data_IF_783370180769
#
_entry.id   IF_783370180769
#
_cell.length_a   1.000
_cell.length_b   1.000
_cell.length_c   1.000
_cell.angle_alpha   90.00
_cell.angle_beta   90.00
_cell.angle_gamma   90.00
#
_symmetry.space_group_name_H-M   'P 1'
#
loop_
_entity.id
_entity.type
_entity.pdbx_description
1 polymer ?
#
# COMPACT_ATOMS: atom_id res chain seq x y z
N UNK A 1 -7.08 -20.97 -7.10
CA UNK A 1 -6.29 -20.02 -6.59
C UNK A 1 -6.91 -20.55 -4.64
N UNK A 2 -5.78 -20.60 -3.52
CA UNK A 2 -6.00 -21.01 -2.77
C UNK A 2 -6.08 -19.67 -1.38
N UNK A 3 -7.09 -19.78 -0.90
CA UNK A 3 -7.63 -17.79 -0.08
C UNK A 3 -7.73 -18.48 1.13
N UNK A 4 -6.37 -18.15 2.27
CA UNK A 4 -6.87 -18.26 4.00
C UNK A 4 -7.67 -16.91 4.39
N UNK A 5 -8.32 -17.06 5.55
CA UNK A 5 -8.93 -15.85 6.47
C UNK A 5 -7.53 -15.67 7.40
N UNK A 6 -7.49 -14.32 7.81
CA UNK A 6 -6.88 -13.89 8.76
C UNK A 6 -7.67 -13.42 9.41
N UNK A 7 -8.94 -13.79 9.62
CA UNK A 7 -10.36 -13.78 10.33
C UNK A 7 -11.54 -13.87 9.84
N UNK A 8 -12.85 -13.38 10.71
CA UNK A 8 -14.15 -13.77 9.92
C UNK A 8 -13.77 -12.71 8.37
N UNK A 9 -13.36 -11.89 8.42
CA UNK A 9 -13.99 -10.87 7.36
C UNK A 9 -12.89 -10.53 6.31
N UNK A 10 -11.30 -11.22 6.45
CA UNK A 10 -9.62 -10.35 6.52
C UNK A 10 -9.31 -11.88 5.23
N UNK A 11 -9.34 -11.75 4.03
CA UNK A 11 -8.51 -12.75 3.10
C UNK A 11 -7.05 -12.27 2.62
N UNK A 12 -6.57 -13.75 2.59
CA UNK A 12 -4.82 -13.63 2.15
C UNK A 12 -5.12 -14.76 0.70
N UNK A 13 -4.10 -14.21 -0.09
CA UNK A 13 -4.06 -14.89 -1.15
C UNK A 13 -2.58 -15.57 -1.31
N UNK A 14 -2.43 -16.35 -2.28
CA UNK A 14 -1.48 -17.06 -2.48
C UNK A 14 -0.45 -15.89 -3.49
N UNK A 15 -1.38 -14.77 -3.91
CA UNK A 15 -0.44 -14.26 -4.54
C UNK A 15 -0.28 -12.79 -3.94
N UNK A 16 -0.78 -12.30 -2.42
CA UNK A 16 -0.09 -12.03 -1.69
C UNK A 16 1.34 -12.47 -1.94
N UNK A 17 0.97 -13.29 -1.09
CA UNK A 17 2.63 -14.38 -0.32
C UNK A 17 3.74 -13.93 -1.46
N UNK A 18 3.12 -14.18 -2.76
CA UNK A 18 4.25 -14.56 -3.54
C UNK A 18 4.46 -13.16 -3.76
N UNK A 19 3.65 -11.60 -4.16
CA UNK A 19 4.29 -10.66 -4.35
C UNK A 19 5.43 -9.91 -3.07
N UNK A 20 4.83 -10.67 -2.12
CA UNK A 20 5.57 -9.92 -0.87
C UNK A 20 6.79 -10.32 -0.80
N UNK A 21 6.95 -11.62 -0.72
CA UNK A 21 8.26 -12.64 -1.44
C UNK A 21 9.45 -11.75 -2.62
N UNK A 22 8.87 -11.64 -3.67
CA UNK A 22 9.20 -11.14 -4.81
C UNK A 22 9.77 -9.26 -4.29
N UNK A 23 9.03 -9.15 -3.74
CA UNK A 23 9.29 -7.60 -3.22
C UNK A 23 10.27 -7.78 -1.97
N UNK A 24 10.44 -8.15 -1.13
CA UNK A 24 11.33 -8.43 -0.39
C UNK A 24 12.81 -8.73 -0.67
N UNK A 25 12.81 -10.10 -1.98
CA UNK A 25 14.04 -10.26 -2.22
C UNK A 25 14.75 -9.41 -3.23
N UNK A 26 13.59 -8.40 -3.86
CA UNK A 26 14.40 -7.53 -4.89
C UNK A 26 15.09 -6.53 -3.92
N UNK A 27 14.23 -5.91 -2.72
CA UNK A 27 14.72 -4.92 -1.98
C UNK A 27 15.65 -5.45 -1.00
N UNK A 28 15.90 -6.47 -0.46
CA UNK A 28 17.28 -6.95 0.27
C UNK A 28 18.08 -7.23 -0.61
N UNK A 29 18.01 -7.24 -1.69
CA UNK A 29 19.51 -7.74 -2.90
C UNK A 29 19.49 -6.70 -3.17
N UNK A 30 18.74 -5.37 -3.59
CA UNK A 30 19.73 -4.39 -3.97
C UNK A 30 20.10 -3.06 -2.59
N UNK A 31 19.24 -3.39 -1.45
CA UNK A 31 19.53 -2.69 0.34
C UNK A 31 19.79 -4.11 0.94
N UNK A 32 20.85 -4.47 1.21
CA UNK A 32 21.24 -6.21 2.18
C UNK A 32 21.05 -4.97 3.21
N UNK A 33 21.75 -3.75 3.85
CA UNK A 33 21.71 -2.97 5.29
C UNK A 33 20.30 -2.79 5.63
N UNK A 34 18.90 -2.71 5.06
CA UNK A 34 17.64 -1.96 5.70
C UNK A 34 17.18 -3.46 6.13
N UNK A 35 16.25 -2.41 6.71
CA UNK A 35 14.91 -2.95 7.10
C UNK A 35 13.77 -3.25 6.37
N UNK A 36 12.88 -4.22 6.60
CA UNK A 36 11.68 -4.06 5.64
C UNK A 36 10.20 -4.44 7.03
N UNK A 37 9.28 -3.95 6.56
CA UNK A 37 8.45 -4.02 7.53
C UNK A 37 6.87 -4.17 6.61
N UNK A 38 6.72 -5.84 6.76
CA UNK A 38 5.72 -6.68 5.66
C UNK A 38 4.32 -6.44 6.20
N UNK A 39 3.19 -6.64 5.63
CA UNK A 39 1.91 -6.84 6.23
C UNK A 39 1.29 -8.55 6.10
N UNK A 40 1.28 -8.65 5.02
CA UNK A 40 1.11 -10.32 4.97
C UNK A 40 1.61 -11.28 5.89
N UNK A 41 2.73 -11.06 6.40
CA UNK A 41 3.99 -12.00 7.07
C UNK A 41 3.82 -11.21 8.40
N UNK A 42 3.44 -10.36 8.49
CA UNK A 42 3.41 -9.38 10.13
C UNK A 42 4.39 -9.60 10.65
N UNK A 43 5.77 -9.58 9.91
CA UNK A 43 7.36 -9.58 10.31
C UNK A 43 8.07 -9.03 9.64
N UNK A 44 8.99 -8.79 10.63
CA UNK A 44 10.27 -7.79 10.44
C UNK A 44 11.36 -8.68 9.90
N UNK A 45 11.97 -7.84 8.78
CA UNK A 45 12.94 -8.35 7.25
C UNK A 45 14.44 -7.77 7.64
N UNK A 46 15.43 -7.95 7.00
CA UNK A 46 16.91 -7.41 7.26
C UNK A 46 16.92 -7.09 8.62
N UNK A 47 17.10 -5.92 9.08
CA UNK A 47 17.86 -4.98 9.55
C UNK A 47 17.03 -4.45 9.89
N UNK A 48 16.63 -4.91 12.00
CA UNK A 48 15.62 -4.27 12.65
C UNK A 48 15.63 -2.95 13.15
N UNK A 49 17.38 -2.48 13.00
CA UNK A 49 18.16 -1.44 13.82
C UNK A 49 18.69 -0.29 12.43
N UNK A 50 17.53 -0.84 11.51
CA UNK A 50 18.35 0.22 10.16
C UNK A 50 17.73 1.51 10.46
N UNK A 51 18.06 2.31 9.99
CA UNK A 51 18.12 3.77 9.58
C UNK A 51 16.81 4.16 8.81
N UNK A 52 16.88 2.86 7.33
CA UNK A 52 15.70 2.72 6.33
C UNK A 52 15.00 1.45 6.52
N UNK A 53 13.97 1.66 6.81
CA UNK A 53 12.71 0.77 6.70
C UNK A 53 11.72 0.76 5.80
N UNK A 54 11.63 -0.21 4.80
CA UNK A 54 10.80 -0.17 3.94
C UNK A 54 9.54 -0.52 4.30
N UNK A 55 8.39 0.26 3.92
CA UNK A 55 6.80 -0.83 4.41
C UNK A 55 5.90 -0.85 3.21
N UNK A 56 5.81 -1.79 3.63
CA UNK A 56 5.42 -3.10 1.78
C UNK A 56 3.49 -3.78 1.77
N UNK A 57 2.72 -3.00 1.57
CA UNK A 57 1.84 -4.27 0.91
C UNK A 57 1.88 -4.65 0.08
N UNK A 58 1.80 -5.86 -0.24
CA UNK A 58 2.05 -5.85 -1.76
C UNK A 58 0.97 -6.41 -2.49
N UNK A 59 -0.55 -6.28 -1.84
CA UNK A 59 -1.55 -6.27 -2.66
C UNK A 59 -2.65 -5.37 -1.89
N UNK A 60 -3.15 -4.59 -1.81
CA UNK A 60 -3.88 -3.28 -0.94
C UNK A 60 -4.95 -3.47 -2.05
N UNK A 61 -6.08 -4.26 -0.92
CA UNK A 61 -7.30 -4.38 -2.22
C UNK A 61 -7.31 -5.59 -2.20
N UNK A 62 -7.08 -6.38 -1.35
CA UNK A 62 -7.36 -8.29 -1.29
C UNK A 62 -8.56 -8.28 -1.58
N UNK A 63 -9.58 -8.00 -1.19
CA UNK A 63 -10.82 -8.25 -1.38
C UNK A 63 -11.49 -8.19 -2.51
N UNK A 64 -11.13 -7.00 -2.74
CA UNK A 64 -11.48 -6.62 -4.57
C UNK A 64 -11.16 -7.66 -5.49
N UNK A 65 -9.53 -7.87 -5.17
CA UNK A 65 -8.88 -8.73 -6.40
C UNK A 65 -9.50 -10.12 -5.94
N UNK A 66 -9.75 -10.34 -5.21
CA UNK A 66 -10.53 -11.86 -4.70
C UNK A 66 -11.68 -12.05 -5.87
N UNK A 67 -12.78 -11.16 -5.94
CA UNK A 67 -13.92 -11.05 -6.25
C UNK A 67 -13.89 -10.15 -8.21
N UNK A 68 -12.51 -10.20 -8.36
CA UNK A 68 -12.30 -9.76 -9.61
C UNK A 68 -12.86 -8.11 -9.68
N UNK A 69 -13.02 -7.11 -8.89
CA UNK A 69 -13.25 -5.94 -9.09
C UNK A 69 -11.81 -5.23 -9.59
N UNK A 70 -11.40 -4.75 -10.08
CA UNK A 70 -10.06 -4.20 -10.82
C UNK A 70 -9.66 -2.50 -10.03
N UNK A 71 -9.96 -2.80 -8.62
CA UNK A 71 -9.50 -1.52 -7.86
C UNK A 71 -8.62 -2.04 -6.62
N UNK A 72 -7.03 -2.47 -7.32
CA UNK A 72 -5.89 -2.71 -5.89
C UNK A 72 -4.99 -2.29 -6.83
N UNK A 73 -3.69 -2.06 -5.98
CA UNK A 73 -2.40 -1.87 -6.39
C UNK A 73 -1.07 -2.26 -5.07
N UNK A 74 -0.38 -2.41 -5.26
CA UNK A 74 1.25 -2.55 -4.80
C UNK A 74 1.46 -1.47 -3.98
N UNK A 75 1.81 -1.15 -2.57
CA UNK A 75 2.51 -0.12 -1.95
C UNK A 75 3.22 -0.31 -1.39
N UNK A 76 4.14 0.71 -1.66
CA UNK A 76 5.70 0.68 -0.91
C UNK A 76 5.95 1.85 -0.28
N UNK A 77 6.57 2.02 0.72
CA UNK A 77 7.59 3.20 1.05
C UNK A 77 8.55 2.97 1.81
N UNK A 78 9.36 4.46 1.36
CA UNK A 78 11.00 3.90 2.38
C UNK A 78 10.80 5.03 3.37
N UNK A 79 10.76 4.26 4.76
CA UNK A 79 11.09 5.31 5.61
C UNK A 79 12.05 5.55 5.98
N UNK A 80 12.71 6.71 6.57
CA UNK A 80 14.18 6.97 7.41
C UNK A 80 14.09 7.82 8.24
N UNK A 81 14.87 7.10 9.39
CA UNK A 81 14.69 7.52 10.79
C UNK A 81 13.74 8.09 11.49
N UNK A 82 12.52 6.90 11.07
CA UNK A 82 10.97 7.25 11.31
C UNK A 82 9.84 7.92 10.64
N UNK A 83 10.94 8.96 9.57
CA UNK A 83 10.17 9.49 8.56
C UNK A 83 9.40 8.86 7.15
N UNK A 84 8.71 8.53 6.18
CA UNK A 84 8.27 8.76 5.02
C UNK A 84 9.40 9.74 4.22
N UNK A 85 10.03 9.03 3.31
CA UNK A 85 10.89 9.78 2.29
C UNK A 85 10.65 9.76 1.00
N UNK A 86 9.90 8.55 0.90
CA UNK A 86 9.30 8.32 -0.66
C UNK A 86 8.74 7.15 -0.45
N UNK A 87 7.67 7.21 -1.52
CA UNK A 87 6.85 5.74 -1.70
C UNK A 87 6.33 6.22 -2.94
N UNK A 88 5.76 4.60 -3.30
CA UNK A 88 5.43 3.69 -4.63
C UNK A 88 4.25 3.64 -4.31
N UNK A 89 2.94 3.69 -5.63
CA UNK A 89 2.02 3.03 -5.37
C UNK A 89 1.88 2.27 -7.09
N UNK A 90 1.55 1.46 -7.08
CA UNK A 90 1.17 0.67 -8.60
C UNK A 90 -0.03 -0.02 -8.82
N UNK A 91 -0.68 0.82 -9.67
CA UNK A 91 -1.97 -0.11 -10.01
C UNK A 91 -1.49 -0.91 -11.22
N UNK A 92 -2.02 -2.41 -11.26
CA UNK A 92 -1.60 -3.24 -12.44
C UNK A 92 -2.66 -3.28 -13.60
N UNK A 93 -4.01 -3.01 -12.89
CA UNK A 93 -5.31 -2.85 -13.38
C UNK A 93 -5.09 -2.12 -14.98
N UNK A 94 -4.37 -0.48 -14.64
CA UNK A 94 -4.04 0.54 -15.85
C UNK A 94 -3.15 0.74 -16.10
N UNK A 95 -1.98 -0.05 -15.43
CA UNK A 95 -0.37 0.56 -15.37
C UNK A 95 -0.12 1.31 -15.01
N UNK A 96 -0.61 2.14 -14.27
CA UNK A 96 -0.11 3.40 -13.74
C UNK A 96 0.37 3.47 -12.41
N UNK A 97 1.40 4.36 -12.72
CA UNK A 97 2.59 3.98 -11.58
C UNK A 97 2.80 5.33 -10.74
N UNK A 98 2.05 5.51 -9.52
CA UNK A 98 2.12 7.03 -8.70
C UNK A 98 4.02 6.75 -7.58
N UNK A 99 4.29 7.99 -7.73
CA UNK A 99 5.91 7.87 -6.73
C UNK A 99 5.89 9.19 -6.08
N UNK A 100 6.25 9.29 -5.24
CA UNK A 100 5.88 10.63 -4.88
C UNK A 100 7.99 10.63 -3.89
N UNK A 101 8.38 11.83 -3.91
CA UNK A 101 9.77 12.06 -2.46
C UNK A 101 9.08 13.13 -2.31
N UNK A 102 9.61 13.01 -0.55
CA UNK A 102 9.70 14.65 -0.04
C UNK A 102 10.26 15.55 -0.44
N UNK A 103 9.56 16.87 -0.02
CA UNK A 103 10.15 18.10 -0.92
C UNK A 103 10.43 18.02 -2.23
N UNK A 104 10.37 17.35 -3.17
CA UNK A 104 9.69 16.80 -4.76
C UNK A 104 8.50 16.78 -5.21
N UNK A 105 7.53 16.51 -4.51
CA UNK A 105 5.96 16.38 -5.06
C UNK A 105 6.23 14.70 -5.62
N UNK A 106 4.60 14.75 -5.46
CA UNK A 106 4.28 13.61 -6.47
C UNK A 106 4.32 13.34 -8.02
N UNK A 107 4.07 11.91 -8.60
CA UNK A 107 4.11 11.68 -10.21
C UNK A 107 3.34 11.08 -10.52
N UNK A 108 2.49 10.90 -11.54
CA UNK A 108 1.53 9.56 -12.15
C UNK A 108 2.40 9.70 -13.36
N UNK A 109 3.01 8.34 -13.50
CA UNK A 109 3.30 7.95 -15.29
C UNK A 109 4.42 8.46 -15.90
N UNK A 110 5.43 9.57 -14.37
CA UNK A 110 6.59 10.76 -14.98
C UNK A 110 5.51 12.12 -14.90
N UNK A 111 4.45 12.26 -14.73
CA UNK A 111 3.82 13.42 -15.06
C UNK A 111 3.36 14.07 -13.43
N UNK A 112 3.56 15.13 -13.43
CA UNK A 112 3.85 15.79 -12.14
C UNK A 112 2.33 15.76 -11.47
N UNK A 113 1.97 15.37 -10.46
CA UNK A 113 0.37 15.92 -9.54
C UNK A 113 0.42 17.23 -8.89
N UNK A 114 -0.81 17.58 -9.61
CA UNK A 114 -1.03 18.84 -8.65
C UNK A 114 -2.40 18.60 -8.35
N UNK A 115 -2.97 19.09 -6.76
CA UNK A 115 -4.27 19.37 -6.33
C UNK A 115 -5.01 20.28 -7.32
N UNK A 116 -6.42 20.02 -7.01
CA UNK A 116 -7.28 20.98 -8.02
C UNK A 116 -7.42 22.44 -7.48
N UNK A 117 -7.81 22.95 -8.55
CA UNK A 117 -8.21 24.47 -8.28
C UNK A 117 -9.06 24.36 -7.27
N UNK A 118 -9.96 23.92 -7.19
CA UNK A 118 -11.30 23.69 -6.97
C UNK A 118 -11.60 24.02 -5.15
N UNK A 119 -12.59 25.40 -5.18
CA UNK A 119 -12.24 25.42 -3.66
C UNK A 119 -13.51 25.59 -3.02
N UNK A 120 -14.87 25.00 -3.96
CA UNK A 120 -16.44 24.60 -3.34
C UNK A 120 -16.55 23.48 -2.98
N UNK A 121 -17.46 22.87 -2.15
CA UNK A 121 -17.38 21.28 -1.81
C UNK A 121 -17.88 20.89 -2.69
N UNK A 122 -19.01 22.23 -3.75
CA UNK A 122 -20.10 21.45 -4.35
C UNK A 122 -19.47 20.65 -5.72
N UNK A 123 -18.02 21.45 -5.89
CA UNK A 123 -17.28 21.04 -7.26
C UNK A 123 -16.44 19.95 -6.76
N UNK A 124 -16.53 19.14 -5.71
CA UNK A 124 -15.84 17.78 -5.63
C UNK A 124 -16.47 16.95 -5.38
N UNK A 125 -15.57 15.55 -5.63
CA UNK A 125 -16.41 14.36 -5.74
C UNK A 125 -15.49 14.11 -4.46
N UNK A 126 -15.90 13.34 -3.84
CA UNK A 126 -15.98 12.89 -2.22
C UNK A 126 -15.87 11.29 -1.89
N UNK A 127 -14.69 10.17 -1.42
CA UNK A 127 -14.96 9.27 -1.95
C UNK A 127 -14.63 8.90 0.08
N UNK A 128 -15.40 8.11 0.13
CA UNK A 128 -15.32 7.11 1.82
C UNK A 128 -15.38 5.59 1.86
N UNK A 129 -14.67 5.19 3.00
CA UNK A 129 -14.80 3.82 3.30
C UNK A 129 -16.05 4.06 4.05
N UNK A 130 -16.70 2.20 4.50
CA UNK A 130 -17.39 2.22 5.37
C UNK A 130 -16.48 1.10 6.25
N UNK A 131 -16.58 1.04 8.05
CA UNK A 131 -15.80 0.13 8.63
C UNK A 131 -16.97 -0.92 8.64
N UNK A 132 -16.49 -2.08 8.31
CA UNK A 132 -16.97 -3.62 8.12
C UNK A 132 -16.47 -4.89 9.28
N UNK A 133 -15.67 -4.09 9.96
CA UNK A 133 -14.78 -5.10 11.16
C UNK A 133 -16.11 -5.22 11.98
N UNK A 134 -16.32 -6.26 12.90
CA UNK A 134 -17.20 -6.96 13.43
C UNK A 134 -16.41 -6.10 14.77
N UNK A 135 -17.01 -4.79 15.31
CA UNK A 135 -16.82 -4.01 16.70
C UNK A 135 -16.19 -2.89 16.10
N UNK A 136 -15.98 -2.39 14.87
CA UNK A 136 -15.61 -1.05 14.53
C UNK A 136 -17.23 -0.15 14.80
N UNK A 137 -16.58 1.13 15.00
CA UNK A 137 -17.32 2.35 15.79
C UNK A 137 -18.18 2.66 14.09
N UNK A 138 -18.70 1.82 14.33
CA UNK A 138 -20.09 2.24 12.91
C UNK A 138 -20.94 3.39 12.67
N UNK A 139 -21.45 3.41 14.30
CA UNK A 139 -21.96 4.61 14.44
C UNK A 139 -21.85 5.75 14.56
N UNK A 140 -20.09 6.01 14.68
CA UNK A 140 -19.53 7.39 15.06
C UNK A 140 -18.99 7.57 13.53
N UNK A 141 -19.16 6.60 12.42
CA UNK A 141 -18.71 6.68 11.28
C UNK A 141 -19.77 7.56 10.19
N UNK A 142 -20.97 7.62 10.90
CA UNK A 142 -22.34 8.07 10.12
C UNK A 142 -22.49 9.39 10.48
#
# INVERSE_FOLDING_TARGET
MKVASKGRSDFVTEVDHASEKVIIETLLTAYPDHGILAEESGREFGNPLADHIWIIDPLDGTTNFIHGFPVYCVSIALQVRGKIEQAVIYDPTRNDLFTATKGRGAFMNDRRLRVSKRIRLQECIISTGFPFRKGDNFNQYL
#
